data_IF_123038570487
#
_entry.id   IF_123038570487
#
_cell.length_a   1.000
_cell.length_b   1.000
_cell.length_c   1.000
_cell.angle_alpha   90.00
_cell.angle_beta   90.00
_cell.angle_gamma   90.00
#
_symmetry.space_group_name_H-M   'P 1'
#
loop_
_entity.id
_entity.type
_entity.pdbx_description
1 polymer ?
#
# COMPACT_ATOMS: atom_id res chain seq x y z
N UNK A 1 61.09 -84.18 44.17
CA UNK A 1 60.50 -83.81 43.69
C UNK A 1 59.41 -82.36 44.18
N UNK A 2 59.55 -81.27 43.56
CA UNK A 2 58.50 -80.48 44.49
C UNK A 2 58.23 -79.15 44.05
N UNK A 3 57.58 -79.42 42.67
CA UNK A 3 57.12 -78.11 42.10
C UNK A 3 56.95 -76.89 42.63
N UNK A 4 57.65 -75.67 42.46
CA UNK A 4 56.55 -74.11 42.78
C UNK A 4 56.25 -73.68 41.51
N UNK A 5 54.85 -73.71 41.99
CA UNK A 5 53.53 -73.03 40.87
C UNK A 5 54.05 -71.51 41.44
N UNK A 6 54.71 -70.75 40.28
CA UNK A 6 54.16 -69.40 39.96
C UNK A 6 53.48 -68.92 39.40
N UNK A 7 52.07 -68.96 40.36
CA UNK A 7 50.84 -68.03 39.59
C UNK A 7 50.84 -66.74 39.07
N UNK A 8 50.80 -66.67 38.16
CA UNK A 8 50.92 -65.18 37.10
C UNK A 8 49.55 -64.76 37.22
N UNK A 9 48.86 -64.34 38.39
CA UNK A 9 47.35 -63.82 38.18
C UNK A 9 47.38 -62.76 37.31
N UNK A 10 47.20 -62.73 36.19
CA UNK A 10 46.97 -61.59 34.98
C UNK A 10 45.50 -61.08 35.66
N UNK A 11 45.52 -60.11 36.00
CA UNK A 11 44.18 -59.02 36.31
C UNK A 11 44.13 -58.67 35.34
N UNK A 12 42.74 -58.74 34.23
CA UNK A 12 42.41 -58.05 32.95
C UNK A 12 41.92 -57.25 33.49
N UNK A 13 42.47 -55.98 33.31
CA UNK A 13 41.50 -54.31 33.64
C UNK A 13 40.61 -54.26 32.50
N UNK A 14 39.42 -54.80 32.76
CA UNK A 14 38.95 -54.24 31.82
C UNK A 14 38.43 -52.59 32.07
N UNK A 15 39.26 -52.08 30.86
CA UNK A 15 38.60 -50.62 30.86
C UNK A 15 37.82 -50.25 30.02
N UNK A 16 36.78 -49.78 31.13
CA UNK A 16 35.34 -49.15 30.38
C UNK A 16 35.42 -48.41 29.46
N UNK A 17 35.71 -48.77 28.55
CA UNK A 17 35.69 -47.12 27.65
C UNK A 17 34.18 -46.22 27.36
N UNK A 18 34.12 -45.12 28.19
CA UNK A 18 33.25 -44.13 28.34
C UNK A 18 32.97 -43.67 27.21
N UNK A 19 31.83 -44.74 26.56
CA UNK A 19 31.29 -43.97 24.87
C UNK A 19 30.33 -42.64 25.56
N UNK A 20 31.05 -40.97 25.84
CA UNK A 20 30.48 -39.96 25.64
C UNK A 20 29.91 -40.12 24.18
N UNK A 21 28.08 -39.59 24.42
CA UNK A 21 27.50 -39.31 23.33
C UNK A 21 27.61 -38.11 23.12
N UNK A 22 28.10 -37.97 21.79
CA UNK A 22 28.68 -36.55 20.78
C UNK A 22 27.22 -36.04 20.77
N UNK A 23 27.23 -34.94 21.62
CA UNK A 23 25.72 -34.34 21.18
C UNK A 23 25.51 -33.31 19.97
N UNK A 24 24.28 -34.16 19.15
CA UNK A 24 23.84 -33.89 18.04
C UNK A 24 24.40 -32.24 18.27
N UNK A 25 25.49 -31.72 16.92
CA UNK A 25 25.95 -30.66 16.28
C UNK A 25 24.39 -30.02 16.04
N UNK A 26 24.43 -28.89 16.59
CA UNK A 26 22.97 -27.92 17.01
C UNK A 26 23.31 -27.38 15.03
N UNK A 27 22.04 -27.58 14.37
CA UNK A 27 22.46 -27.18 13.16
C UNK A 27 22.27 -25.16 13.34
N UNK A 28 23.14 -25.02 12.81
CA UNK A 28 23.17 -23.10 12.96
C UNK A 28 22.07 -23.02 11.85
N UNK A 29 21.30 -21.84 12.91
CA UNK A 29 20.13 -21.56 12.36
C UNK A 29 20.43 -20.67 10.52
N UNK A 30 19.38 -20.86 9.50
CA UNK A 30 19.83 -20.38 8.17
C UNK A 30 19.88 -18.65 8.57
N UNK A 31 20.55 -17.98 7.76
CA UNK A 31 20.72 -16.78 7.78
C UNK A 31 19.52 -15.68 8.05
N UNK A 32 19.27 -14.98 8.72
CA UNK A 32 18.26 -14.06 8.21
C UNK A 32 18.49 -12.83 7.30
N UNK A 33 17.03 -13.41 6.45
CA UNK A 33 17.32 -12.22 5.45
C UNK A 33 17.46 -10.60 5.37
N UNK A 34 18.39 -10.49 4.38
CA UNK A 34 19.07 -8.73 4.94
C UNK A 34 17.33 -7.83 4.51
N UNK A 35 17.69 -6.90 5.19
CA UNK A 35 16.13 -6.27 5.23
C UNK A 35 16.64 -5.00 4.10
N UNK A 36 15.32 -4.78 3.59
CA UNK A 36 15.65 -3.62 2.27
C UNK A 36 15.28 -2.00 2.96
N UNK A 37 15.37 -1.51 1.54
CA UNK A 37 15.47 0.43 2.46
C UNK A 37 14.21 0.58 1.63
N UNK A 38 13.06 1.69 1.87
CA UNK A 38 12.03 2.77 1.82
C UNK A 38 12.58 4.19 2.00
N UNK A 39 12.53 4.58 0.95
CA UNK A 39 12.37 6.53 0.72
C UNK A 39 11.07 6.64 0.01
N UNK A 40 10.53 7.44 0.80
CA UNK A 40 9.33 8.36 0.26
C UNK A 40 9.09 9.61 0.33
N UNK A 41 8.89 9.79 -1.06
CA UNK A 41 9.65 11.10 -1.23
C UNK A 41 7.90 11.92 -1.58
N UNK A 42 7.88 13.19 -0.92
CA UNK A 42 6.97 13.93 -1.38
C UNK A 42 7.23 15.35 -2.07
N UNK A 43 6.27 14.99 -3.14
CA UNK A 43 6.91 16.43 -4.46
C UNK A 43 5.94 17.35 -4.52
N UNK A 44 5.62 19.16 -4.35
CA UNK A 44 4.99 19.77 -4.50
C UNK A 44 5.31 20.60 -6.22
N UNK A 45 4.37 20.80 -6.94
CA UNK A 45 4.24 21.13 -8.12
C UNK A 45 4.11 22.86 -7.91
N UNK A 46 4.55 23.51 -8.56
CA UNK A 46 4.47 25.28 -8.43
C UNK A 46 2.80 25.37 -8.18
N UNK A 47 2.77 26.46 -7.31
CA UNK A 47 1.33 27.23 -7.23
C UNK A 47 0.72 28.03 -8.39
N UNK A 48 -0.10 28.66 -8.53
CA UNK A 48 -0.82 29.65 -9.82
C UNK A 48 0.36 31.08 -9.21
N UNK A 49 0.87 30.98 -8.59
CA UNK A 49 2.20 31.97 -8.24
C UNK A 49 3.49 31.53 -8.86
N UNK A 50 4.02 30.49 -9.44
CA UNK A 50 5.11 30.20 -10.00
C UNK A 50 5.95 29.56 -8.94
N UNK A 51 7.20 29.57 -9.57
CA UNK A 51 8.37 28.78 -8.96
C UNK A 51 8.56 29.33 -7.17
N UNK A 52 8.20 28.00 -6.61
CA UNK A 52 7.99 28.66 -4.82
C UNK A 52 6.97 29.03 -4.40
N UNK A 53 5.75 28.40 -5.42
CA UNK A 53 4.37 28.32 -4.46
C UNK A 53 4.44 28.44 -3.08
N UNK A 54 2.95 28.78 -2.36
CA UNK A 54 3.19 28.50 -0.48
C UNK A 54 3.33 27.38 -0.24
N UNK A 55 3.18 26.12 -0.72
CA UNK A 55 3.28 25.28 -0.46
C UNK A 55 5.02 24.28 0.34
N UNK A 56 5.21 23.83 0.97
CA UNK A 56 6.20 23.37 1.46
C UNK A 56 5.97 21.48 1.65
N UNK A 57 6.76 21.08 1.15
CA UNK A 57 6.42 19.16 1.08
C UNK A 57 6.41 19.19 2.21
N UNK A 58 7.25 19.68 3.73
CA UNK A 58 6.83 19.12 4.68
C UNK A 58 5.98 19.04 5.44
N UNK A 59 4.69 20.29 4.91
CA UNK A 59 3.22 20.32 5.20
C UNK A 59 2.94 19.15 5.21
N UNK A 60 3.34 18.31 4.53
CA UNK A 60 2.86 16.58 4.40
C UNK A 60 3.34 15.52 5.13
N UNK A 61 2.46 14.41 5.54
CA UNK A 61 3.20 13.39 5.96
C UNK A 61 2.98 12.19 5.10
N UNK A 62 4.07 11.58 4.74
CA UNK A 62 4.44 10.41 4.22
C UNK A 62 4.24 8.65 5.29
N UNK A 63 3.46 8.03 4.76
CA UNK A 63 3.55 7.24 5.52
C UNK A 63 3.91 5.43 4.95
N UNK A 64 4.35 4.71 5.45
CA UNK A 64 4.29 3.16 4.97
C UNK A 64 3.78 2.16 6.28
N UNK A 65 3.08 1.59 5.54
CA UNK A 65 2.27 0.08 6.68
C UNK A 65 2.50 -1.03 5.97
N UNK A 66 3.04 -2.16 7.00
CA UNK A 66 3.67 -3.10 6.39
C UNK A 66 3.94 -3.97 7.48
N UNK A 67 5.18 -4.40 7.53
CA UNK A 67 5.71 -5.77 8.54
C UNK A 67 6.20 -4.59 9.32
N UNK A 68 6.33 -2.91 9.36
CA UNK A 68 7.01 -2.04 10.38
C UNK A 68 6.25 -1.09 9.64
N UNK A 69 5.98 -0.09 10.74
CA UNK A 69 5.25 1.38 10.31
C UNK A 69 6.58 2.30 10.35
N UNK A 70 6.81 2.84 8.92
CA UNK A 70 7.52 4.11 8.93
C UNK A 70 6.29 4.83 8.62
N UNK A 71 7.04 6.57 9.72
CA UNK A 71 5.88 7.50 8.71
C UNK A 71 7.41 8.77 9.49
N UNK A 72 6.68 10.10 8.57
CA UNK A 72 7.25 11.81 9.32
C UNK A 72 7.06 12.25 8.01
N UNK A 73 7.50 13.80 8.12
CA UNK A 73 7.61 14.93 7.27
C UNK A 73 8.55 14.28 6.22
N UNK A 74 8.43 15.21 4.66
CA UNK A 74 9.75 14.57 3.87
C UNK A 74 10.93 15.43 4.06
N UNK A 75 11.74 14.59 3.55
CA UNK A 75 13.35 14.51 3.80
C UNK A 75 13.87 14.12 5.49
N UNK A 76 13.10 13.50 6.52
CA UNK A 76 13.34 13.08 7.55
C UNK A 76 14.32 12.07 7.60
N UNK A 77 14.45 11.37 8.31
CA UNK A 77 15.23 9.92 8.43
C UNK A 77 14.65 8.65 8.70
N UNK A 78 13.37 9.00 9.26
CA UNK A 78 12.48 7.69 9.27
C UNK A 78 11.73 7.96 8.12
N UNK A 79 11.74 8.15 6.95
CA UNK A 79 11.03 7.80 5.32
C UNK A 79 12.49 8.52 4.23
N UNK A 80 13.87 8.45 4.83
CA UNK A 80 14.43 8.30 3.74
C UNK A 80 15.76 7.09 4.16
N UNK A 81 15.64 6.76 3.09
CA UNK A 81 16.35 5.63 3.36
C UNK A 81 16.29 4.61 4.76
N UNK A 82 15.37 4.26 4.83
CA UNK A 82 14.93 3.84 6.54
C UNK A 82 14.42 2.13 6.10
N UNK A 83 15.37 1.82 6.86
CA UNK A 83 15.56 0.16 7.21
C UNK A 83 14.54 -0.70 7.52
N UNK A 84 14.18 -1.35 6.45
CA UNK A 84 12.93 -2.11 6.91
C UNK A 84 12.75 -3.63 6.29
N UNK A 85 12.36 -4.45 7.23
CA UNK A 85 12.51 -6.17 6.52
C UNK A 85 11.59 -6.36 5.21
N UNK A 86 12.14 -7.14 4.47
CA UNK A 86 11.54 -7.55 3.56
C UNK A 86 10.04 -7.33 3.43
N UNK A 87 9.18 -7.26 2.47
CA UNK A 87 7.63 -7.44 2.41
C UNK A 87 6.56 -6.03 2.06
N UNK A 88 5.60 -6.57 1.58
CA UNK A 88 4.36 -5.55 1.47
C UNK A 88 4.28 -4.98 2.15
N UNK A 89 4.45 -3.04 1.88
CA UNK A 89 4.07 -1.79 2.33
C UNK A 89 2.80 -0.79 1.46
N UNK A 90 2.09 -0.29 2.18
CA UNK A 90 0.76 0.36 1.96
C UNK A 90 1.57 1.46 2.26
N UNK A 91 1.48 2.49 1.32
CA UNK A 91 1.77 3.94 1.38
C UNK A 91 0.43 4.90 1.55
N UNK A 92 0.74 6.09 2.03
CA UNK A 92 -0.63 7.20 2.54
C UNK A 92 0.56 8.37 2.84
N UNK A 93 -0.31 8.77 2.53
CA UNK A 93 -0.07 10.26 2.83
C UNK A 93 -1.51 11.42 3.60
N UNK A 94 -0.86 12.36 4.59
CA UNK A 94 -1.86 12.94 5.18
C UNK A 94 -1.65 14.26 5.23
N UNK A 95 -2.12 14.86 5.81
CA UNK A 95 -1.95 16.92 5.64
C UNK A 95 -1.84 17.19 4.27
N UNK A 96 -0.77 18.31 4.90
CA UNK A 96 -1.02 18.97 3.42
C UNK A 96 -1.59 20.41 3.02
N UNK A 97 -1.12 21.11 2.11
CA UNK A 97 -1.66 22.40 1.75
C UNK A 97 -3.00 22.90 1.28
N UNK A 98 -3.43 23.89 1.74
CA UNK A 98 -5.48 23.93 1.24
C UNK A 98 -4.78 24.02 -0.24
N UNK A 99 -5.64 23.73 -1.15
CA UNK A 99 -6.10 24.16 -2.47
C UNK A 99 -5.02 23.44 -2.86
N UNK A 100 -4.65 22.47 -2.83
CA UNK A 100 -3.83 21.05 -3.50
C UNK A 100 -4.71 19.51 -3.28
N UNK A 101 -4.14 19.09 -4.30
CA UNK A 101 -4.51 17.09 -4.13
C UNK A 101 -3.44 16.74 -4.49
N UNK A 102 -3.13 15.40 -4.19
CA UNK A 102 -2.65 14.48 -4.36
C UNK A 102 -2.63 13.47 -5.49
N UNK A 103 -1.34 13.11 -6.25
CA UNK A 103 -1.59 11.99 -6.84
C UNK A 103 -1.03 11.27 -6.52
N UNK A 104 -1.20 9.54 -7.52
CA UNK A 104 -1.04 8.53 -7.04
C UNK A 104 0.53 8.54 -7.28
N UNK A 105 1.21 7.38 -6.04
CA UNK A 105 2.35 7.48 -5.91
C UNK A 105 2.86 6.50 -7.09
N UNK A 106 4.33 6.87 -7.24
CA UNK A 106 5.48 6.28 -8.39
C UNK A 106 6.73 6.12 -7.68
N UNK A 107 6.93 4.52 -8.30
CA UNK A 107 8.13 3.21 -7.04
C UNK A 107 9.04 3.45 -8.49
N UNK A 108 10.45 3.91 -8.46
CA UNK A 108 11.54 3.49 -9.02
C UNK A 108 11.15 1.92 -9.56
N UNK A 109 11.36 1.45 -10.56
CA UNK A 109 11.77 0.06 -11.68
C UNK A 109 9.83 -0.01 -11.65
N UNK A 110 9.22 0.88 -11.70
CA UNK A 110 7.95 0.20 -12.16
C UNK A 110 7.02 1.18 -13.42
N UNK A 111 6.63 0.90 -14.41
CA UNK A 111 6.15 1.56 -15.52
C UNK A 111 4.74 2.04 -14.74
N UNK A 112 4.79 3.62 -14.31
CA UNK A 112 3.19 4.19 -14.24
C UNK A 112 3.07 3.89 -12.98
N UNK A 113 1.71 5.08 -12.09
CA UNK A 113 1.18 4.75 -10.81
C UNK A 113 0.94 3.46 -10.18
N UNK A 114 1.34 3.52 -8.98
CA UNK A 114 0.64 2.64 -8.61
C UNK A 114 -0.90 2.36 -8.12
N UNK A 115 -1.76 1.40 -8.26
CA UNK A 115 -3.43 1.37 -7.95
C UNK A 115 -3.86 2.71 -6.98
N UNK A 116 -4.71 2.98 -7.00
CA UNK A 116 -5.33 3.98 -6.34
C UNK A 116 -6.21 2.92 -4.98
N UNK A 117 -6.24 3.07 -3.89
CA UNK A 117 -7.05 2.28 -2.50
C UNK A 117 -5.60 1.38 -2.48
N UNK A 118 -4.48 0.93 -2.97
CA UNK A 118 -4.03 -0.30 -2.58
C UNK A 118 -2.49 0.42 -1.92
N UNK A 119 -1.90 1.86 -2.79
CA UNK A 119 -0.86 2.11 -2.47
C UNK A 119 0.45 1.32 -2.38
N UNK A 120 0.06 0.04 -2.62
CA UNK A 120 0.71 -1.05 -2.18
C UNK A 120 2.44 -1.01 -3.15
N UNK A 121 3.49 -1.55 -2.59
CA UNK A 121 4.77 -1.46 -2.69
C UNK A 121 4.90 -2.52 -2.38
N UNK A 122 6.34 -3.89 -3.06
CA UNK A 122 7.13 -5.04 -2.30
C UNK A 122 8.66 -4.34 -2.30
N UNK A 123 8.72 -4.71 -0.89
CA UNK A 123 10.31 -4.11 -0.94
C UNK A 123 10.97 -5.95 -0.85
N UNK A 124 11.88 -6.23 -1.11
CA UNK A 124 12.83 -7.50 -1.32
C UNK A 124 13.77 -7.38 -0.31
N UNK A 125 14.35 -8.61 0.03
CA UNK A 125 15.33 -8.50 0.67
C UNK A 125 16.61 -8.16 0.00
N UNK A 126 17.13 -6.90 0.33
CA UNK A 126 18.39 -5.79 -0.04
C UNK A 126 17.95 -4.79 -1.05
N UNK A 127 17.19 -4.79 -1.20
CA UNK A 127 16.34 -3.82 -2.31
C UNK A 127 16.57 -2.89 -1.90
N UNK A 128 16.78 -1.49 -2.66
CA UNK A 128 16.29 0.23 -2.53
C UNK A 128 15.13 0.43 -3.14
N UNK A 129 14.21 0.80 -2.22
CA UNK A 129 12.55 1.04 -3.16
C UNK A 129 12.57 2.46 -2.75
N UNK A 130 12.23 3.57 -3.74
CA UNK A 130 11.93 4.70 -3.66
C UNK A 130 10.93 5.23 -4.35
N UNK A 131 9.57 5.90 -3.50
CA UNK A 131 8.07 6.35 -4.15
C UNK A 131 8.11 7.73 -4.21
N UNK A 132 7.26 8.22 -4.72
CA UNK A 132 7.21 9.60 -5.21
C UNK A 132 5.81 9.85 -5.23
N UNK A 133 5.26 10.19 -3.92
CA UNK A 133 3.92 11.21 -4.40
C UNK A 133 3.90 12.81 -5.05
N UNK A 134 3.06 13.35 -5.45
CA UNK A 134 2.65 14.24 -6.08
C UNK A 134 1.55 15.15 -5.90
N UNK A 135 1.81 16.51 -5.30
CA UNK A 135 0.76 17.49 -4.67
C UNK A 135 0.98 18.37 -5.93
N UNK A 136 -0.17 18.60 -6.61
CA UNK A 136 -0.36 20.31 -7.23
C UNK A 136 -1.59 20.94 -6.80
N UNK A 137 -1.36 21.85 -7.29
CA UNK A 137 -2.18 22.99 -7.05
C UNK A 137 -3.87 22.46 -8.18
N UNK A 138 -4.86 22.57 -7.41
CA UNK A 138 -6.33 22.49 -7.74
C UNK A 138 -6.59 23.27 -8.87
N UNK A 139 -6.66 23.51 -10.11
CA UNK A 139 -7.00 24.37 -11.06
C UNK A 139 -8.64 24.80 -10.55
N UNK A 140 -8.41 26.58 -9.97
CA UNK A 140 -9.32 27.27 -9.80
C UNK A 140 -10.21 27.34 -11.10
N UNK A 141 -11.66 26.91 -11.50
CA UNK A 141 -11.95 26.98 -12.62
C UNK A 141 -13.16 25.64 -13.20
N UNK A 142 -12.62 24.29 -12.61
CA UNK A 142 -13.38 23.25 -13.01
C UNK A 142 -14.94 23.00 -13.01
N UNK A 143 -15.04 24.47 -12.23
CA UNK A 143 -16.75 24.30 -11.75
C UNK A 143 -17.27 25.14 -11.37
N UNK A 144 -17.82 26.27 -13.12
CA UNK A 144 -18.83 26.88 -13.18
C UNK A 144 -18.85 27.11 -14.75
N UNK A 145 -18.85 26.46 -15.53
CA UNK A 145 -19.87 26.47 -16.88
C UNK A 145 -21.50 26.01 -16.55
N UNK A 146 -21.87 27.71 -15.84
CA UNK A 146 -23.45 27.50 -16.10
C UNK A 146 -23.53 27.87 -17.89
N UNK A 147 -23.55 26.80 -18.37
CA UNK A 147 -24.03 26.86 -20.13
C UNK A 147 -25.51 28.00 -19.78
N UNK A 148 -25.24 29.55 -19.45
CA UNK A 148 -25.99 30.28 -20.52
C UNK A 148 -25.53 30.18 -21.85
N UNK A 149 -26.83 29.91 -22.66
CA UNK A 149 -26.71 29.53 -23.39
C UNK A 149 -26.76 30.57 -24.42
N UNK A 150 -25.78 30.52 -25.98
CA UNK A 150 -25.47 31.18 -27.16
C UNK A 150 -27.15 31.61 -27.21
N UNK A 151 -27.63 32.79 -27.03
CA UNK A 151 -28.87 33.18 -27.64
C UNK A 151 -28.18 34.13 -28.77
N UNK A 152 -29.18 34.00 -29.81
CA UNK A 152 -28.76 34.90 -31.18
C UNK A 152 -29.07 36.01 -30.53
N UNK A 153 -28.49 37.56 -31.55
CA UNK A 153 -28.89 38.52 -31.11
C UNK A 153 -30.42 39.29 -31.75
N UNK A 154 -31.12 39.51 -31.33
CA UNK A 154 -32.35 39.58 -31.62
C UNK A 154 -32.52 41.41 -31.37
N UNK A 155 -32.72 42.68 -31.92
CA UNK A 155 -32.73 43.91 -32.45
C UNK A 155 -33.77 44.41 -31.12
N UNK A 156 -32.83 45.74 -31.13
CA UNK A 156 -33.62 47.32 -30.74
C UNK A 156 -34.54 47.42 -30.21
N UNK A 157 -34.62 48.15 -28.82
CA UNK A 157 -35.13 48.59 -27.97
C UNK A 157 -34.69 49.50 -26.94
N UNK A 158 -35.05 50.75 -26.99
CA UNK A 158 -34.43 52.04 -26.21
C UNK A 158 -35.58 52.09 -24.91
N UNK A 159 -34.93 52.06 -23.45
CA UNK A 159 -34.73 53.35 -22.64
C UNK A 159 -34.17 53.00 -21.26
N UNK A 160 -33.67 54.52 -21.42
CA UNK A 160 -32.79 55.28 -19.85
C UNK A 160 -33.91 54.66 -18.62
N UNK A 161 -32.81 54.67 -17.58
CA UNK A 161 -33.60 54.71 -16.14
C UNK A 161 -33.85 55.69 -15.28
N UNK A 162 -34.92 54.88 -14.37
CA UNK A 162 -35.18 55.65 -13.06
C UNK A 162 -35.93 54.82 -11.92
N UNK A 163 -35.76 55.28 -10.57
CA UNK A 163 -34.94 54.97 -9.92
C UNK A 163 -35.64 54.45 -8.69
N UNK A 164 -34.38 54.43 -6.99
CA UNK A 164 -35.33 53.85 -5.88
C UNK A 164 -36.52 53.90 -5.76
N UNK A 165 -37.22 53.24 -4.90
CA UNK A 165 -37.69 53.36 -3.29
C UNK A 165 -37.75 51.94 -2.27
N UNK A 166 -37.18 52.45 -1.45
CA UNK A 166 -37.64 51.31 -0.27
C UNK A 166 -38.80 51.08 0.41
N UNK A 167 -39.16 49.88 0.60
CA UNK A 167 -39.87 49.62 1.83
C UNK A 167 -39.65 48.11 2.30
N UNK A 168 -39.67 48.71 3.69
CA UNK A 168 -39.34 47.75 4.47
C UNK A 168 -40.82 46.78 5.23
N UNK A 169 -40.19 45.01 5.75
CA UNK A 169 -40.96 44.67 6.44
C UNK A 169 -40.22 43.22 6.50
N UNK A 170 -39.69 43.21 7.75
CA UNK A 170 -39.89 42.37 8.28
C UNK A 170 -40.77 41.65 9.16
N UNK A 171 -41.31 40.11 9.09
CA UNK A 171 -42.00 39.38 9.97
C UNK A 171 -42.16 38.14 9.19
N UNK A 172 -41.78 36.83 9.09
CA UNK A 172 -42.35 35.44 9.53
C UNK A 172 -42.02 34.79 10.45
N UNK A 173 -42.51 34.53 11.95
CA UNK A 173 -41.37 33.01 12.12
C UNK A 173 -42.79 31.92 11.52
N UNK A 174 -41.92 30.39 11.83
CA UNK A 174 -42.38 29.11 12.09
C UNK A 174 -41.09 28.62 12.00
N UNK A 175 -40.70 27.76 12.58
CA UNK A 175 -39.71 26.94 12.73
C UNK A 175 -40.95 25.81 12.67
N UNK A 176 -40.59 24.33 12.08
CA UNK A 176 -41.80 23.53 12.10
C UNK A 176 -40.89 22.36 12.58
N UNK A 177 -41.78 22.13 13.76
CA UNK A 177 -41.66 20.49 14.80
C UNK A 177 -42.02 19.69 14.17
N UNK A 178 -42.02 18.35 13.22
CA UNK A 178 -42.97 17.61 12.79
C UNK A 178 -42.13 16.48 12.67
N UNK A 179 -42.38 15.71 12.84
CA UNK A 179 -41.72 13.78 12.68
C UNK A 179 -43.17 12.96 12.21
N UNK A 180 -42.23 12.01 11.40
CA UNK A 180 -43.39 10.93 11.61
C UNK A 180 -44.31 11.02 9.98
N UNK A 181 -43.71 10.02 9.07
CA UNK A 181 -44.58 9.04 8.52
C UNK A 181 -44.04 7.88 7.92
N UNK A 182 -44.38 6.80 7.60
CA UNK A 182 -43.69 5.62 7.66
C UNK A 182 -44.01 5.00 6.22
N UNK A 183 -43.58 3.79 5.40
CA UNK A 183 -43.75 2.80 4.99
C UNK A 183 -43.85 2.89 3.37
N UNK A 184 -43.50 2.13 2.45
CA UNK A 184 -43.62 2.04 1.08
C UNK A 184 -42.94 1.13 0.96
N UNK A 185 -43.01 -0.14 0.54
CA UNK A 185 -42.50 -1.39 0.02
C UNK A 185 -42.30 -0.96 -1.31
N UNK A 186 -41.21 -2.81 -1.37
CA UNK A 186 -41.29 -3.37 -2.97
C UNK A 186 -39.84 -3.10 -3.50
N UNK A 187 -39.23 -4.22 -4.03
CA UNK A 187 -39.31 -5.54 -4.42
C UNK A 187 -38.16 -6.28 -4.53
N UNK A 188 -37.57 -7.38 -3.65
CA UNK A 188 -36.49 -8.15 -4.46
C UNK A 188 -37.74 -9.31 -5.19
N UNK A 189 -37.01 -9.75 -6.70
CA UNK A 189 -36.14 -11.22 -6.20
C UNK A 189 -35.20 -10.80 -7.22
N UNK A 190 -34.07 -11.12 -7.24
CA UNK A 190 -32.86 -11.40 -8.23
C UNK A 190 -32.09 -12.74 -8.06
N UNK A 191 -32.16 -14.01 -7.90
CA UNK A 191 -31.67 -14.99 -7.53
C UNK A 191 -31.22 -15.40 -9.07
N UNK A 192 -29.41 -15.50 -8.83
CA UNK A 192 -28.64 -15.52 -9.51
C UNK A 192 -28.10 -16.61 -8.81
N UNK A 193 -27.99 -18.01 -9.64
CA UNK A 193 -27.74 -19.40 -8.96
C UNK A 193 -26.07 -19.32 -8.89
N UNK A 194 -25.45 -19.14 -7.85
CA UNK A 194 -23.56 -19.61 -7.49
C UNK A 194 -23.56 -20.93 -8.19
N UNK A 195 -23.42 -21.27 -9.40
CA UNK A 195 -23.26 -21.90 -10.02
C UNK A 195 -21.55 -22.29 -10.12
N UNK A 196 -21.32 -23.03 -8.24
CA UNK A 196 -19.94 -23.51 -7.99
C UNK A 196 -19.46 -24.42 -9.28
N UNK A 197 -18.48 -23.58 -10.00
CA UNK A 197 -17.41 -24.73 -11.00
C UNK A 197 -16.03 -25.09 -9.71
N UNK A 198 -16.36 -25.95 -9.09
CA UNK A 198 -15.35 -26.74 -8.56
C UNK A 198 -15.01 -27.63 -9.62
N UNK A 199 -13.70 -27.21 -10.34
CA UNK A 199 -12.81 -29.06 -10.80
C UNK A 199 -11.38 -29.04 -9.96
N UNK A 200 -11.28 -29.43 -9.07
CA UNK A 200 -10.17 -29.88 -9.01
C UNK A 200 -10.43 -31.74 -9.72
N UNK A 201 -9.57 -32.05 -10.03
CA UNK A 201 -9.77 -33.62 -10.97
C UNK A 201 -9.70 -32.69 -12.51
N UNK A 202 -8.79 -32.59 -13.32
CA UNK A 202 -8.44 -32.32 -14.40
C UNK A 202 -6.82 -32.96 -14.37
N UNK A 203 -6.05 -34.38 -14.56
CA UNK A 203 -5.70 -34.87 -14.92
C UNK A 203 -3.81 -34.48 -15.17
N UNK A 204 -3.00 -34.87 -14.21
CA UNK A 204 -2.35 -35.76 -14.52
C UNK A 204 -1.79 -35.59 -16.16
N UNK A 205 -1.38 -34.58 -16.61
CA UNK A 205 -0.58 -34.55 -17.61
C UNK A 205 0.46 -33.14 -17.67
N UNK A 206 1.55 -33.66 -16.37
CA UNK A 206 2.54 -33.28 -15.42
C UNK A 206 3.55 -33.81 -15.57
N UNK A 207 3.42 -35.16 -15.62
CA UNK A 207 4.32 -36.01 -15.40
C UNK A 207 5.12 -36.83 -16.33
N UNK A 208 4.63 -36.76 -17.56
CA UNK A 208 5.19 -37.20 -18.90
C UNK A 208 6.24 -36.91 -19.72
N UNK A 209 6.31 -35.68 -19.55
CA UNK A 209 7.72 -34.77 -20.42
C UNK A 209 8.61 -34.49 -20.27
N UNK A 210 9.29 -35.48 -19.22
CA UNK A 210 10.69 -35.15 -18.35
C UNK A 210 10.81 -36.89 -18.47
N UNK A 211 10.77 -37.36 -18.83
CA UNK A 211 11.34 -39.07 -19.16
C UNK A 211 11.67 -39.44 -20.35
N UNK A 212 11.46 -38.19 -21.60
CA UNK A 212 12.14 -38.85 -22.46
C UNK A 212 13.12 -38.20 -23.00
N UNK A 213 14.02 -36.94 -22.31
CA UNK A 213 14.96 -36.52 -22.95
C UNK A 213 16.13 -36.68 -21.67
N UNK A 214 16.04 -37.97 -21.15
CA UNK A 214 17.35 -39.24 -20.46
C UNK A 214 17.91 -40.29 -21.27
N UNK A 215 17.21 -40.21 -22.35
CA UNK A 215 17.69 -41.21 -23.45
C UNK A 215 18.48 -41.26 -24.72
N UNK A 216 19.00 -39.91 -25.05
CA UNK A 216 19.57 -39.26 -26.64
C UNK A 216 20.58 -38.90 -25.78
N UNK A 217 20.83 -38.57 -25.32
CA UNK A 217 22.62 -38.33 -25.00
C UNK A 217 23.44 -39.29 -24.11
N UNK A 218 24.56 -39.80 -25.12
CA UNK A 218 25.30 -40.89 -24.51
C UNK A 218 25.96 -40.76 -23.09
#
# INVERSE_FOLDING_TARGET
MRHRLAGTSTTALLALAALCPAAPAAQAAPPSPAPGSLTLVERVLDGPGGPGGAARAEEWTVAARGPVEIEGAHGSRAVTGARVPAGDYRLTEYGGHPGYASTLWHCAGRAGPLPTGDGKVTVAAGDAVRCVVTNRPVAAGAGRRTGTGAGLPGPGGNRAPEPASARTRASAPASPSGRLADAGDGAAPGAWLFLAVVPGVLCAVGLGFLCVRGRLRD
#
